data_IF_243947616901
#
_entry.id   IF_243947616901
#
_cell.length_a   1.000
_cell.length_b   1.000
_cell.length_c   1.000
_cell.angle_alpha   90.00
_cell.angle_beta   90.00
_cell.angle_gamma   90.00
#
_symmetry.space_group_name_H-M   'P 1'
#
loop_
_entity.id
_entity.type
_entity.pdbx_description
1 polymer ?
#
# COMPACT_ATOMS: atom_id res chain seq x y z
N UNK A 1 -11.89 -5.71 -9.71
CA UNK A 1 -10.43 -4.44 -10.38
C UNK A 1 -9.05 -4.83 -10.34
N UNK A 2 -8.43 -4.72 -11.28
CA UNK A 2 -7.07 -4.97 -11.52
C UNK A 2 -6.53 -3.55 -10.85
N UNK A 3 -4.86 -4.15 -10.59
CA UNK A 3 -3.73 -3.33 -10.27
C UNK A 3 -3.44 -2.04 -11.06
N UNK A 4 -3.93 -2.41 -12.53
CA UNK A 4 -3.80 -1.11 -13.88
C UNK A 4 -4.91 -0.33 -13.68
N UNK A 5 -5.89 -0.84 -13.77
CA UNK A 5 -7.29 -0.29 -13.28
C UNK A 5 -7.34 1.04 -11.97
N UNK A 6 -6.90 0.26 -10.98
CA UNK A 6 -6.58 1.05 -9.72
C UNK A 6 -5.45 2.23 -9.51
N UNK A 7 -4.52 2.05 -10.40
CA UNK A 7 -3.25 2.77 -11.18
C UNK A 7 -3.71 4.28 -12.03
N UNK A 8 -4.79 3.74 -13.08
CA UNK A 8 -5.13 5.37 -13.50
C UNK A 8 -6.33 5.84 -12.84
N UNK A 9 -6.99 4.97 -12.14
CA UNK A 9 -8.13 5.87 -11.44
C UNK A 9 -7.41 6.75 -10.54
N UNK A 10 -6.39 6.19 -9.94
CA UNK A 10 -5.83 7.24 -8.73
C UNK A 10 -5.29 8.15 -9.85
N UNK A 11 -4.34 8.36 -10.77
CA UNK A 11 -4.34 9.09 -11.36
C UNK A 11 -4.91 10.37 -11.88
N UNK A 12 -6.02 9.95 -12.61
CA UNK A 12 -7.04 11.03 -12.88
C UNK A 12 -7.55 11.30 -12.31
N UNK A 13 -7.57 10.80 -10.91
CA UNK A 13 -8.41 11.52 -9.75
C UNK A 13 -7.94 12.92 -9.09
N UNK A 14 -8.50 14.04 -9.45
CA UNK A 14 -8.34 15.34 -8.94
C UNK A 14 -7.96 15.55 -7.54
N UNK A 15 -7.36 16.75 -7.10
CA UNK A 15 -6.70 16.93 -5.38
C UNK A 15 -8.93 17.61 -5.07
N UNK A 16 -9.42 18.22 -5.58
CA UNK A 16 -10.56 18.56 -4.82
C UNK A 16 -11.29 17.10 -4.73
N UNK A 17 -11.08 15.62 -5.81
CA UNK A 17 -11.94 14.78 -5.87
C UNK A 17 -11.36 14.08 -4.15
N UNK A 18 -10.01 13.94 -3.98
CA UNK A 18 -9.50 13.23 -3.07
C UNK A 18 -9.51 14.08 -1.52
N UNK A 19 -9.88 15.33 -1.51
CA UNK A 19 -10.27 15.90 -0.41
C UNK A 19 -11.37 15.99 0.31
N UNK A 20 -12.50 14.91 -0.63
CA UNK A 20 -13.55 14.60 -0.04
C UNK A 20 -13.88 13.84 1.06
N UNK A 21 -14.85 13.76 2.05
CA UNK A 21 -14.62 12.78 2.47
C UNK A 21 -14.89 11.72 2.52
N UNK A 22 -15.05 11.05 3.35
CA UNK A 22 -15.07 9.08 3.22
C UNK A 22 -15.48 8.83 4.39
N UNK A 23 -16.14 7.91 4.68
CA UNK A 23 -16.66 7.56 5.85
C UNK A 23 -16.46 5.76 6.31
N UNK A 24 -15.87 5.22 7.39
CA UNK A 24 -15.89 4.19 7.50
C UNK A 24 -16.90 3.84 8.30
N UNK A 25 -17.78 2.05 7.96
CA UNK A 25 -18.69 1.68 8.63
C UNK A 25 -18.15 0.28 9.26
N UNK A 26 -18.57 -0.14 10.12
CA UNK A 26 -18.59 -1.63 10.46
C UNK A 26 -20.34 -1.49 11.07
N UNK A 27 -20.62 -2.44 9.80
CA UNK A 27 -21.92 -3.44 10.41
C UNK A 27 -23.13 -2.23 10.14
N UNK A 28 -22.96 -1.02 9.44
CA UNK A 28 -24.01 0.39 9.70
C UNK A 28 -23.57 1.22 10.27
N UNK A 29 -22.52 0.68 11.73
CA UNK A 29 -22.16 2.18 12.76
C UNK A 29 -21.17 2.78 12.10
N UNK A 30 -20.92 4.03 11.93
CA UNK A 30 -19.77 4.61 11.17
C UNK A 30 -18.63 4.80 12.38
N UNK A 31 -17.96 4.44 11.95
CA UNK A 31 -15.94 4.44 12.42
C UNK A 31 -16.08 6.05 12.98
N UNK A 32 -15.77 6.57 11.35
CA UNK A 32 -14.87 7.65 11.50
C UNK A 32 -15.10 8.46 10.15
N UNK A 33 -14.99 9.61 9.72
CA UNK A 33 -14.93 10.16 8.35
C UNK A 33 -13.48 10.71 8.13
N UNK A 34 -12.85 10.63 7.14
CA UNK A 34 -11.55 11.55 6.90
C UNK A 34 -11.95 11.66 5.35
N UNK A 35 -10.84 12.58 5.20
CA UNK A 35 -10.54 12.94 3.68
C UNK A 35 -10.21 11.46 2.79
N UNK A 36 -10.75 11.16 1.40
CA UNK A 36 -9.68 10.24 0.88
C UNK A 36 -8.67 10.26 0.99
N UNK A 37 -7.81 11.18 0.61
CA UNK A 37 -6.20 11.14 0.68
C UNK A 37 -5.56 10.76 1.80
N UNK A 38 -6.33 10.93 3.09
CA UNK A 38 -5.67 10.42 4.34
C UNK A 38 -6.11 8.94 4.11
N UNK A 39 -7.23 8.19 3.76
CA UNK A 39 -7.34 7.36 4.11
C UNK A 39 -6.75 6.20 3.17
N UNK A 40 -6.40 6.83 1.42
CA UNK A 40 -5.38 6.41 0.80
C UNK A 40 -3.97 6.03 1.39
N UNK A 41 -3.30 7.29 1.79
CA UNK A 41 -2.23 6.90 2.23
C UNK A 41 -1.89 6.25 3.33
N UNK A 42 -2.61 6.52 4.62
CA UNK A 42 -2.06 6.12 5.99
C UNK A 42 -3.01 4.80 6.53
N UNK A 43 -4.10 4.20 5.57
CA UNK A 43 -4.60 2.53 5.80
C UNK A 43 -4.54 2.06 4.47
N UNK A 44 -4.97 2.90 3.45
CA UNK A 44 -4.19 1.63 1.81
C UNK A 44 -2.51 1.47 1.73
N UNK A 45 -2.20 2.63 1.38
CA UNK A 45 -0.70 2.21 1.32
C UNK A 45 -0.07 1.35 2.56
N UNK A 46 -0.14 2.28 3.65
CA UNK A 46 0.37 1.29 4.69
C UNK A 46 0.31 -0.39 4.89
N UNK A 47 -0.82 -0.61 4.40
CA UNK A 47 -1.50 -2.26 4.00
C UNK A 47 -0.72 -2.40 3.21
N UNK A 48 -0.47 -2.19 2.44
CA UNK A 48 -0.08 -2.60 1.10
C UNK A 48 1.32 -3.00 1.51
N UNK A 49 2.20 -1.99 2.09
CA UNK A 49 3.35 -2.20 2.41
C UNK A 49 3.77 -3.57 3.55
N UNK A 50 2.70 -3.44 4.74
CA UNK A 50 2.57 -4.32 5.56
C UNK A 50 2.44 -5.83 5.10
N UNK A 51 1.78 -5.86 3.78
CA UNK A 51 1.57 -7.03 3.22
C UNK A 51 3.07 -7.75 2.30
N UNK A 52 3.77 -7.01 1.98
CA UNK A 52 4.76 -6.68 0.84
C UNK A 52 5.72 -7.20 1.75
N UNK A 53 5.72 -6.58 3.32
CA UNK A 53 7.05 -7.15 4.34
C UNK A 53 6.59 -8.68 4.44
N UNK A 54 5.05 -8.92 4.48
CA UNK A 54 4.47 -10.53 4.73
C UNK A 54 5.09 -11.56 3.66
N UNK A 55 4.69 -10.98 2.49
CA UNK A 55 5.25 -11.55 1.18
C UNK A 55 6.98 -12.13 0.99
N UNK A 56 7.82 -10.93 1.74
CA UNK A 56 8.60 -11.01 2.13
C UNK A 56 9.29 -11.90 2.87
N UNK A 57 8.67 -12.78 3.95
CA UNK A 57 8.91 -13.59 4.80
C UNK A 57 8.49 -14.83 3.99
N UNK A 58 7.44 -15.26 3.17
CA UNK A 58 7.11 -16.23 2.30
C UNK A 58 8.05 -16.37 1.50
N UNK A 59 8.93 -15.60 0.71
CA UNK A 59 9.49 -15.66 -0.10
C UNK A 59 10.86 -16.85 0.27
N UNK A 60 11.27 -15.70 1.71
CA UNK A 60 12.46 -16.46 2.31
C UNK A 60 12.58 -17.91 2.93
N UNK A 61 10.71 -17.93 2.96
CA UNK A 61 10.65 -19.58 3.59
C UNK A 61 10.70 -20.35 2.36
N UNK A 62 10.56 -20.08 1.55
CA UNK A 62 10.58 -21.13 0.59
C UNK A 62 11.93 -20.89 -0.58
N UNK A 63 13.49 -20.35 -0.08
CA UNK A 63 14.39 -19.88 -0.72
C UNK A 63 14.28 -19.42 -2.14
N UNK A 64 13.31 -18.38 -1.78
CA UNK A 64 13.64 -17.64 -2.63
C UNK A 64 14.16 -16.24 -2.65
N UNK A 65 14.77 -15.59 -3.13
CA UNK A 65 15.70 -14.44 -3.14
C UNK A 65 14.32 -13.13 -2.60
N UNK A 66 15.03 -12.48 -1.53
CA UNK A 66 14.35 -11.36 -1.09
C UNK A 66 14.36 -9.86 -1.68
N UNK A 67 13.84 -9.23 -2.56
CA UNK A 67 14.42 -8.14 -3.05
C UNK A 67 14.40 -7.11 -1.94
N UNK A 68 14.99 -5.62 -2.53
CA UNK A 68 15.75 -4.62 -1.65
C UNK A 68 14.35 -4.03 -1.54
N UNK A 69 14.01 -3.40 -0.52
CA UNK A 69 12.70 -2.76 0.09
C UNK A 69 13.17 -1.25 0.67
N UNK A 70 13.20 -0.97 1.42
CA UNK A 70 13.68 -0.06 2.18
C UNK A 70 14.98 0.54 2.39
N UNK A 71 16.06 -0.64 1.57
CA UNK A 71 17.39 -1.10 2.20
C UNK A 71 17.71 -2.38 1.62
N UNK A 72 19.19 -2.66 1.14
CA UNK A 72 19.30 -3.85 0.67
C UNK A 72 18.75 -5.20 1.68
N UNK A 73 18.49 -5.81 0.99
CA UNK A 73 18.01 -7.31 1.72
C UNK A 73 19.17 -8.50 1.73
N UNK A 74 19.18 -9.21 2.42
CA UNK A 74 20.36 -10.22 2.66
C UNK A 74 20.48 -10.83 1.08
N UNK A 75 20.16 -10.63 0.22
CA UNK A 75 19.48 -11.75 -1.05
C UNK A 75 20.77 -10.54 -2.06
N UNK A 76 20.58 -9.16 -1.47
CA UNK A 76 20.91 -7.75 -3.09
C UNK A 76 21.61 -7.13 -2.11
N UNK A 77 22.90 -6.80 -2.92
CA UNK A 77 24.15 -5.79 -2.35
C UNK A 77 23.64 -4.46 -2.14
N UNK A 78 24.25 -3.44 -1.44
CA UNK A 78 23.76 -2.61 -1.63
C UNK A 78 24.81 -1.30 -2.85
N UNK A 79 24.00 -0.72 -3.81
CA UNK A 79 24.56 -0.25 -5.02
C UNK A 79 25.81 -0.06 -4.68
N UNK A 80 26.87 -0.05 -4.88
CA UNK A 80 28.03 0.53 -5.08
C UNK A 80 29.22 -0.21 -4.20
N UNK A 81 29.12 -1.09 -3.15
CA UNK A 81 30.19 -2.27 -2.75
C UNK A 81 30.33 -3.27 -3.50
#
# INVERSE_FOLDING_TARGET
>A
KTAGEARAALAGASDAELMKPWSMLTAGTLLFTLPKVVVLRSFVMNHLIHHRAQLGVYLRMNDIPVPSLYGPSADEAPPGF
#
